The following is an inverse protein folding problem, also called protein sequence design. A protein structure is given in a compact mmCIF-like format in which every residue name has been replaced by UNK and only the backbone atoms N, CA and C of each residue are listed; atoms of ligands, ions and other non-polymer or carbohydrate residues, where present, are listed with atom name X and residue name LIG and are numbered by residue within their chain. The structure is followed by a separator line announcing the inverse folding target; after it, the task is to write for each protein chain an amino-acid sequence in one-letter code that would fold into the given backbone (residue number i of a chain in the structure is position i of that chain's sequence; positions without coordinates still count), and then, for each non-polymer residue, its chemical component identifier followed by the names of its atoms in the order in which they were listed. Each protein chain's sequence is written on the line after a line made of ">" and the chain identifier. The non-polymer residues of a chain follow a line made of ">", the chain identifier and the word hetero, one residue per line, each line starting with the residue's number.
data_IF_991821956096
#
_entry.id   IF_991821956096
#
_cell.length_a   1.000
_cell.length_b   1.000
_cell.length_c   1.000
_cell.angle_alpha   90.00
_cell.angle_beta   90.00
_cell.angle_gamma   90.00
#
_symmetry.space_group_name_H-M   'P 1'
#
loop_
_entity.id
_entity.type
_entity.pdbx_description
1 polymer ?
#
# COMPACT_ATOMS: atom_id res chain seq x y z
N UNK A 1 -1.92 -12.95 -7.65
CA UNK A 1 -1.24 -12.09 -8.52
C UNK A 1 -2.30 -10.21 -8.78
N UNK A 2 -1.44 -9.01 -8.15
CA UNK A 2 -2.45 -7.56 -7.34
C UNK A 2 -3.21 -7.21 -8.69
N UNK A 3 -4.23 -7.78 -9.19
CA UNK A 3 -5.47 -7.28 -9.79
C UNK A 3 -6.08 -6.12 -9.15
N UNK A 4 -6.75 -5.40 -9.93
CA UNK A 4 -7.48 -4.41 -9.00
C UNK A 4 -7.03 -2.86 -8.89
N UNK A 5 -7.05 -2.05 -7.98
CA UNK A 5 -6.63 -1.01 -7.52
C UNK A 5 -6.41 -1.07 -5.83
N UNK A 6 -4.95 -0.78 -5.82
CA UNK A 6 -4.64 -0.56 -4.04
C UNK A 6 -4.39 1.45 -4.32
N UNK A 7 -4.81 1.76 -3.02
CA UNK A 7 -4.87 3.01 -2.63
C UNK A 7 -4.11 3.12 -1.38
N UNK A 8 -3.45 3.20 -1.23
CA UNK A 8 -2.14 3.47 -0.30
C UNK A 8 -2.19 4.93 0.44
N UNK A 9 -2.87 5.85 1.69
CA UNK A 9 -2.55 6.91 1.92
C UNK A 9 -1.55 6.58 3.22
N UNK A 10 -0.41 7.73 3.68
CA UNK A 10 -0.02 8.05 4.38
C UNK A 10 0.40 9.69 4.61
N UNK A 11 -0.74 10.10 6.14
CA UNK A 11 -0.22 11.71 6.43
C UNK A 11 1.08 11.91 6.65
N UNK A 12 1.93 11.05 6.92
CA UNK A 12 3.23 12.22 7.27
C UNK A 12 4.10 12.02 6.39
N UNK A 13 4.56 13.12 5.49
CA UNK A 13 5.17 12.72 3.95
C UNK A 13 6.74 12.12 3.94
N UNK A 14 7.29 12.29 4.79
CA UNK A 14 8.26 11.41 4.68
C UNK A 14 8.34 10.04 5.01
N UNK A 15 7.23 9.41 5.67
CA UNK A 15 6.77 7.85 5.34
C UNK A 15 5.87 7.61 4.40
N UNK A 16 5.43 8.26 4.17
CA UNK A 16 4.54 8.03 2.90
C UNK A 16 5.82 8.09 1.38
N UNK A 17 6.72 9.13 1.44
CA UNK A 17 7.74 8.64 0.83
C UNK A 17 8.54 7.22 0.98
N UNK A 18 8.91 6.70 1.83
CA UNK A 18 9.40 5.30 2.21
C UNK A 18 8.25 4.11 1.98
N UNK A 19 6.86 4.66 2.24
CA UNK A 19 5.82 3.70 1.71
C UNK A 19 5.51 3.70 -0.13
N UNK A 20 6.13 4.93 -1.22
CA UNK A 20 6.11 4.46 -2.13
C UNK A 20 7.50 3.85 -2.38
N UNK A 21 8.64 3.80 -1.90
CA UNK A 21 10.15 2.99 -2.21
C UNK A 21 9.75 1.53 -2.27
N UNK A 22 8.52 0.95 -1.07
CA UNK A 22 8.37 -0.37 -0.60
C UNK A 22 7.38 -0.99 -1.60
N UNK A 23 5.95 0.11 -2.09
CA UNK A 23 5.31 -0.30 -3.18
C UNK A 23 6.21 -0.26 -4.60
N UNK A 24 7.06 0.41 -5.08
CA UNK A 24 8.14 -0.35 -6.05
C UNK A 24 9.19 -1.42 -5.83
N UNK A 25 9.51 -1.63 -4.36
CA UNK A 25 10.44 -2.43 -4.70
C UNK A 25 10.26 -3.95 -4.97
N UNK A 26 8.57 -3.70 -4.29
CA UNK A 26 7.50 -4.69 -3.70
C UNK A 26 6.98 -5.32 -5.19
N UNK A 27 7.22 -4.49 -6.16
CA UNK A 27 7.22 -5.22 -7.52
C UNK A 27 5.43 -4.38 -7.69
N UNK A 28 4.68 -3.58 -7.14
CA UNK A 28 3.04 -3.58 -6.84
C UNK A 28 2.96 -2.64 -8.23
N UNK A 29 1.92 -2.87 -8.87
CA UNK A 29 1.63 -2.30 -10.05
C UNK A 29 0.72 -1.30 -10.18
N UNK A 30 -0.50 -1.18 -9.66
CA UNK A 30 -1.88 -1.05 -8.85
C UNK A 30 -1.98 -0.63 -8.29
N UNK A 31 -0.66 -0.04 -7.66
CA UNK A 31 -0.93 0.88 -6.46
C UNK A 31 -1.10 3.06 -6.91
N UNK A 32 -1.91 3.39 -6.27
CA UNK A 32 -2.08 4.96 -5.71
C UNK A 32 -1.37 4.89 -4.50
N UNK A 33 -0.16 5.87 -4.49
CA UNK A 33 0.55 6.55 -2.85
C UNK A 33 0.03 8.02 -2.72
N UNK A 34 -0.71 8.03 -1.45
CA UNK A 34 -1.22 9.87 -1.25
C UNK A 34 -0.57 9.87 0.10
N UNK A 35 -0.79 11.53 -0.12
CA UNK A 35 -0.25 12.03 1.16
C UNK A 35 -1.42 12.99 1.69
N UNK A 36 -2.56 12.82 2.12
CA UNK A 36 -3.28 13.79 2.62
C UNK A 36 -3.85 13.26 3.61
N UNK A 37 -5.10 14.53 4.54
CA UNK A 37 -5.78 13.89 5.36
C UNK A 37 -6.92 12.55 5.00
N UNK A 38 -7.51 12.09 6.41
CA UNK A 38 -8.46 11.06 5.39
C UNK A 38 -9.78 11.84 4.90
N UNK A 39 -10.10 12.59 5.78
CA UNK A 39 -11.44 13.88 5.04
C UNK A 39 -11.08 13.60 3.28
N UNK A 40 -9.80 14.62 2.86
CA UNK A 40 -9.68 15.02 1.94
C UNK A 40 -10.25 13.00 0.82
N UNK A 41 -9.65 12.30 1.63
CA UNK A 41 -9.78 11.10 0.90
C UNK A 41 -11.19 10.33 1.25
N UNK A 42 -12.14 10.98 1.89
CA UNK A 42 -13.46 10.59 2.53
C UNK A 42 -14.52 11.73 0.95
N UNK A 43 -13.59 12.57 1.21
CA UNK A 43 -14.52 13.20 0.16
C UNK A 43 -14.26 13.13 -1.77
N UNK A 44 -13.03 13.00 -1.71
CA UNK A 44 -12.81 13.44 -3.20
C UNK A 44 -12.80 11.61 -3.62
N UNK A 45 -12.74 10.59 -3.18
CA UNK A 45 -13.11 9.19 -3.43
C UNK A 45 -14.42 8.73 -2.91
N UNK A 46 -15.39 9.34 -2.38
CA UNK A 46 -16.90 9.36 -2.34
C UNK A 46 -17.25 7.87 -2.77
N UNK A 47 -17.58 6.80 -2.33
CA UNK A 47 -18.49 5.38 -2.84
C UNK A 47 -17.28 4.69 -4.13
N UNK A 48 -16.19 4.95 -3.62
CA UNK A 48 -15.32 4.65 -4.66
C UNK A 48 -14.66 3.38 -4.35
N UNK A 49 -14.59 2.64 -3.22
CA UNK A 49 -13.62 1.67 -2.65
C UNK A 49 -14.49 0.19 -2.22
N UNK A 50 -14.72 -1.30 -2.80
CA UNK A 50 -15.24 -2.31 -2.68
C UNK A 50 -14.49 -2.75 -0.63
N UNK A 51 -13.54 -2.36 -0.58
CA UNK A 51 -12.88 -2.67 0.24
C UNK A 51 -11.70 -1.10 0.78
N UNK A 52 -11.81 -1.10 1.91
CA UNK A 52 -11.14 -0.28 3.30
C UNK A 52 -10.58 -0.80 4.57
N UNK A 53 -9.37 -0.86 4.68
CA UNK A 53 -8.23 -1.11 5.87
C UNK A 53 -8.03 0.35 5.91
N UNK A 54 -8.51 0.03 7.51
CA UNK A 54 -8.21 1.16 8.40
C UNK A 54 -7.09 0.75 9.38
N UNK A 55 -5.80 0.41 9.96
CA UNK A 55 -4.83 1.04 10.81
C UNK A 55 -4.18 1.78 11.40
N UNK A 56 -5.50 2.21 12.62
CA UNK A 56 -5.56 3.37 12.81
C UNK A 56 -4.51 3.84 14.11
N UNK A 57 -4.10 5.14 14.07
CA UNK A 57 -3.17 5.51 15.14
C UNK A 57 -3.88 5.54 15.91
N UNK A 58 -3.40 4.93 17.19
CA UNK A 58 -3.50 4.28 18.58
C UNK A 58 -2.53 4.59 19.45
N UNK A 59 -2.81 4.44 20.83
CA UNK A 59 -2.42 4.60 22.51
C UNK A 59 -1.10 3.76 22.31
N UNK A 60 -1.02 3.02 21.38
CA UNK A 60 -0.04 1.84 20.81
C UNK A 60 0.13 0.76 22.66
N UNK A 61 -0.66 0.57 23.22
CA UNK A 61 -0.19 -0.47 24.43
C UNK A 61 0.60 -1.86 23.90
N UNK A 62 0.05 -2.23 22.93
CA UNK A 62 0.61 -3.48 22.50
C UNK A 62 2.12 -3.53 22.07
N UNK A 63 2.67 -2.23 21.69
CA UNK A 63 4.13 -1.81 21.17
C UNK A 63 5.10 -1.78 22.89
N UNK A 64 4.42 -2.00 24.17
CA UNK A 64 5.33 -2.02 25.03
C UNK A 64 6.36 -2.50 25.36
N UNK A 65 6.09 -3.96 24.67
CA UNK A 65 7.56 -5.22 24.80
C UNK A 65 8.20 -4.62 23.76
N UNK A 66 8.01 -4.14 22.89
CA UNK A 66 9.07 -3.78 21.41
C UNK A 66 9.65 -2.16 21.64
N UNK A 67 9.19 -1.50 22.05
CA UNK A 67 9.60 0.34 22.15
C UNK A 67 9.15 0.59 23.71
N UNK A 68 10.13 0.37 24.36
CA UNK A 68 9.86 1.38 25.79
C UNK A 68 9.52 2.69 26.18
N UNK A 69 9.87 3.27 24.62
CA UNK A 69 9.06 4.55 24.65
C UNK A 69 8.08 4.91 24.62
N UNK A 70 6.93 3.97 24.24
CA UNK A 70 5.99 3.40 23.94
C UNK A 70 5.27 3.94 25.63
N UNK A 71 5.85 3.29 26.63
CA UNK A 71 5.35 3.34 28.28
C UNK A 71 5.24 4.98 28.35
N UNK A 72 6.58 5.91 27.53
CA UNK A 72 6.86 6.97 28.36
C UNK A 72 5.69 7.91 27.80
N UNK A 73 4.46 7.80 26.70
CA UNK A 73 3.80 8.73 25.77
C UNK A 73 2.51 8.13 26.57
N UNK A 74 2.19 7.05 27.03
CA UNK A 74 0.83 6.61 27.45
C UNK A 74 0.26 7.42 28.64
N UNK A 75 -1.10 7.61 28.49
CA UNK A 75 -1.72 8.22 29.32
C UNK A 75 -3.24 8.27 29.03
N UNK A 76 -4.37 8.35 30.06
CA UNK A 76 -5.60 8.28 29.53
C UNK A 76 -5.98 9.60 28.91
N UNK A 77 -5.35 10.72 28.79
CA UNK A 77 -5.69 11.79 27.80
C UNK A 77 -5.26 11.04 26.38
N UNK A 78 -4.24 10.57 25.80
CA UNK A 78 -3.48 10.01 24.94
C UNK A 78 -4.51 9.04 24.24
N UNK A 79 -5.18 8.13 25.05
CA UNK A 79 -6.39 7.49 24.91
C UNK A 79 -7.61 8.38 24.25
N UNK A 80 -8.18 9.37 25.02
CA UNK A 80 -9.33 9.97 24.78
C UNK A 80 -8.70 10.35 23.69
N UNK A 81 -7.60 11.19 23.10
CA UNK A 81 -6.86 11.62 21.95
C UNK A 81 -6.96 10.96 21.11
N UNK A 82 -6.80 9.91 20.78
CA UNK A 82 -6.91 8.64 19.44
C UNK A 82 -8.01 8.38 19.32
N UNK A 83 -8.80 8.11 20.33
CA UNK A 83 -10.65 7.69 19.79
C UNK A 83 -11.18 8.27 19.51
N UNK A 84 -10.71 10.05 19.82
CA UNK A 84 -11.68 11.24 18.63
C UNK A 84 -10.98 10.96 17.65
N UNK A 85 -9.59 10.64 16.98
CA UNK A 85 -8.78 10.92 15.85
C UNK A 85 -9.56 9.83 15.05
N UNK A 86 -9.49 8.31 15.65
CA UNK A 86 -9.96 7.35 15.36
C UNK A 86 -11.24 7.60 14.78
N UNK A 87 -12.22 8.09 15.18
CA UNK A 87 -13.90 8.75 14.82
C UNK A 87 -13.32 9.24 13.77
N UNK A 88 -12.68 10.25 13.18
CA UNK A 88 -12.53 11.24 12.36
C UNK A 88 -12.39 10.21 10.91
N UNK A 89 -11.52 9.27 11.22
CA UNK A 89 -10.73 8.50 10.43
C UNK A 89 -11.78 7.71 9.93
N UNK A 90 -12.69 6.90 11.11
CA UNK A 90 -13.54 5.88 10.56
C UNK A 90 -14.38 6.44 9.69
N UNK A 91 -15.30 8.09 10.23
CA UNK A 91 -15.93 8.51 9.22
C UNK A 91 -15.71 8.78 7.90
N UNK A 92 -14.25 9.72 7.57
CA UNK A 92 -14.08 9.41 6.19
C UNK A 92 -13.75 8.68 5.97
N UNK A 93 -13.10 7.52 6.17
CA UNK A 93 -13.33 5.61 5.63
C UNK A 93 -14.85 5.09 5.03
N UNK A 94 -15.74 5.52 5.98
CA UNK A 94 -16.99 4.80 5.92
C UNK A 94 -17.54 5.60 4.27
N UNK A 95 -17.20 6.93 4.19
CA UNK A 95 -17.47 7.83 2.79
C UNK A 95 -17.08 7.30 1.75
N UNK A 96 -15.85 6.84 1.87
CA UNK A 96 -15.13 6.17 0.66
C UNK A 96 -15.43 4.66 0.23
N UNK A 97 -16.63 4.18 1.12
CA UNK A 97 -16.70 2.84 0.78
C UNK A 97 -18.33 2.71 -0.09
N UNK A 98 -18.09 2.06 -1.28
CA UNK A 98 -19.63 1.81 -1.92
C UNK A 98 -20.71 0.49 -1.29
N UNK A 99 -21.37 0.65 -2.02
CA UNK A 99 -22.65 -0.45 -1.26
C UNK A 99 -22.33 -1.63 -1.33
N UNK A 100 -22.55 -2.40 -0.07
CA UNK A 100 -21.98 -4.03 -0.03
C UNK A 100 -20.60 -3.82 0.87
N UNK A 101 -19.68 -2.64 0.02
CA UNK A 101 -18.48 -2.60 0.48
C UNK A 101 -18.11 -3.27 2.17
N UNK A 102 -16.48 -2.90 2.12
CA UNK A 102 -16.12 -3.94 3.74
C UNK A 102 -14.90 -2.43 4.38
N UNK A 103 -15.15 -2.86 5.18
CA UNK A 103 -14.12 -1.59 6.29
C UNK A 103 -13.55 -2.60 7.36
N UNK A 104 -12.15 -3.01 7.38
CA UNK A 104 -11.48 -3.28 8.43
C UNK A 104 -10.48 -2.21 9.20
N UNK A 105 -11.50 -2.07 10.38
CA UNK A 105 -10.90 -1.74 11.28
C UNK A 105 -9.75 -1.90 12.48
N UNK A 106 -8.77 -1.63 12.44
CA UNK A 106 -7.84 -2.21 13.77
C UNK A 106 -7.02 -1.18 14.24
N UNK A 107 -6.57 -2.00 14.93
CA UNK A 107 -5.50 -1.06 16.21
C UNK A 107 -4.77 -1.73 17.01
N UNK A 108 -3.64 -1.16 17.48
CA UNK A 108 -2.44 -2.47 18.49
C UNK A 108 -2.53 -1.75 19.75
N UNK A 109 -3.38 -1.49 19.96
CA UNK A 109 -3.94 -0.97 21.20
C UNK A 109 -4.86 -2.61 22.61
N UNK A 110 -4.89 -1.91 24.04
CA UNK A 110 -5.53 -2.53 24.66
C UNK A 110 -7.16 -2.11 25.14
N UNK A 111 -6.88 -0.41 25.09
CA UNK A 111 -7.95 0.24 25.38
C UNK A 111 -9.37 -0.16 24.90
N UNK A 112 -10.61 -0.04 25.69
CA UNK A 112 -12.09 -0.22 25.11
C UNK A 112 -12.70 0.92 24.31
N UNK A 113 -11.77 1.97 24.77
CA UNK A 113 -12.46 3.28 24.39
C UNK A 113 -12.00 3.49 23.15
N UNK A 114 -10.74 2.93 22.33
CA UNK A 114 -10.14 2.63 20.69
C UNK A 114 -10.68 1.63 20.59
N UNK A 115 -11.24 0.17 20.97
CA UNK A 115 -11.74 -0.55 20.30
C UNK A 115 -13.11 -0.92 20.30
N UNK A 116 -13.82 -1.17 21.13
CA UNK A 116 -15.20 -2.02 21.03
C UNK A 116 -16.39 -0.47 21.33
N UNK A 117 -15.54 0.34 22.22
CA UNK A 117 -16.65 1.52 22.22
C UNK A 117 -16.34 2.39 20.54
N UNK A 118 -15.17 2.68 19.95
CA UNK A 118 -15.29 2.83 18.47
C UNK A 118 -16.28 2.04 17.58
N UNK A 119 -16.16 1.07 18.02
CA UNK A 119 -17.42 0.10 16.70
C UNK A 119 -18.66 -0.06 16.96
N UNK A 120 -19.25 0.08 18.68
CA UNK A 120 -19.99 0.60 19.25
C UNK A 120 -20.63 2.10 18.63
N UNK A 121 -19.79 2.75 18.73
CA UNK A 121 -20.51 4.28 18.55
C UNK A 121 -20.59 4.86 16.84
N UNK A 122 -19.98 4.26 16.10
CA UNK A 122 -19.99 4.20 14.47
C UNK A 122 -20.99 3.32 13.84
N UNK A 123 -21.48 2.11 14.50
CA UNK A 123 -22.43 1.79 14.50
C UNK A 123 -24.36 2.24 14.78
N UNK A 124 -23.40 2.75 15.70
CA UNK A 124 -24.73 3.65 16.23
C UNK A 124 -25.26 5.36 15.87
N UNK A 125 -23.82 5.29 15.21
CA UNK A 125 -24.09 6.71 13.66
C UNK A 125 -24.30 6.68 12.52
N UNK A 126 -24.37 5.05 12.42
CA UNK A 126 -24.13 4.70 10.79
C UNK A 126 -25.11 3.47 10.97
N UNK A 127 -25.95 3.48 11.11
CA UNK A 127 -27.23 2.49 10.87
C UNK A 127 -27.34 1.37 9.75
N UNK A 128 -26.67 1.99 8.31
CA UNK A 128 -26.23 0.89 7.16
C UNK A 128 -25.07 0.44 7.14
N UNK A 129 -24.50 0.53 8.80
CA UNK A 129 -23.50 -0.76 8.85
C UNK A 129 -23.87 -1.44 9.36
N UNK A 130 -23.60 -2.96 9.37
CA UNK A 130 -23.33 -4.24 10.32
C UNK A 130 -22.11 -4.67 10.53
N UNK A 131 -21.79 -5.17 11.64
CA UNK A 131 -20.69 -5.86 11.86
C UNK A 131 -20.96 -7.15 11.97
N UNK A 132 -19.63 -7.56 10.82
CA UNK A 132 -19.37 -8.90 10.18
C UNK A 132 -18.90 -10.26 11.59
N UNK A 133 -19.48 -11.07 11.75
CA UNK A 133 -18.89 -11.91 12.83
C UNK A 133 -17.85 -12.98 12.32
N UNK A 134 -16.58 -12.26 12.71
CA UNK A 134 -14.79 -13.35 12.39
C UNK A 134 -15.28 -13.85 13.79
N UNK A 135 -16.18 -14.64 14.51
CA UNK A 135 -16.20 -15.61 15.26
C UNK A 135 -16.39 -17.45 14.89
N UNK A 136 -16.01 -17.28 13.12
CA UNK A 136 -15.18 -18.82 12.53
C UNK A 136 -13.62 -18.18 12.08
N UNK A 137 -12.86 -16.69 12.01
CA UNK A 137 -11.54 -17.17 12.20
C UNK A 137 -10.65 -18.00 13.25
N UNK A 138 -9.47 -18.41 13.04
CA UNK A 138 -8.60 -19.04 13.30
C UNK A 138 -7.67 -18.08 14.38
N UNK A 139 -7.99 -17.04 14.78
CA UNK A 139 -6.89 -15.84 15.38
C UNK A 139 -7.88 -15.20 16.46
N UNK A 140 -7.15 -14.83 17.14
CA UNK A 140 -7.40 -14.40 18.55
C UNK A 140 -8.25 -14.79 19.38
N UNK A 141 -9.21 -13.80 20.32
CA UNK A 141 -9.79 -14.45 20.94
C UNK A 141 -11.20 -13.00 20.94
N UNK A 142 -12.81 -14.20 20.76
CA UNK A 142 -13.60 -12.76 20.76
C UNK A 142 -13.43 -11.63 21.69
N UNK A 143 -13.50 -10.67 21.33
CA UNK A 143 -14.01 -9.07 21.84
C UNK A 143 -14.49 -9.16 23.03
N UNK A 144 -14.51 -7.90 24.04
CA UNK A 144 -15.14 -7.46 24.71
C UNK A 144 -16.67 -7.25 24.56
N UNK A 145 -17.24 -7.83 25.73
CA UNK A 145 -19.35 -7.85 25.58
C UNK A 145 -19.36 -6.40 26.21
N UNK A 146 -20.33 -5.82 25.48
CA UNK A 146 -20.60 -4.62 26.29
C UNK A 146 -21.02 -4.16 27.59
N UNK A 147 -20.81 -5.32 28.35
CA UNK A 147 -21.23 -5.63 29.78
C UNK A 147 -19.79 -5.67 30.19
N UNK A 148 -18.50 -5.48 29.81
CA UNK A 148 -17.43 -5.86 29.83
C UNK A 148 -16.86 -4.66 30.20
N UNK A 149 -17.65 -3.54 28.78
CA UNK A 149 -17.10 -2.16 28.38
C UNK A 149 -17.09 -1.09 28.57
N UNK A 150 -18.59 -1.07 29.08
CA UNK A 150 -19.85 -0.34 29.44
C UNK A 150 -18.98 0.86 30.32
N UNK A 151 -18.02 0.57 31.50
CA UNK A 151 -17.66 1.20 32.41
C UNK A 151 -16.69 2.43 31.82
N UNK A 152 -15.63 1.66 30.68
CA UNK A 152 -15.22 2.57 30.06
C UNK A 152 -15.78 3.79 29.32
N UNK A 153 -16.99 3.70 28.82
CA UNK A 153 -18.22 4.84 28.21
C UNK A 153 -18.90 5.34 28.64
N UNK A 154 -18.40 7.08 28.37
CA UNK A 154 -19.66 8.21 28.88
C UNK A 154 -20.89 7.99 28.24
N UNK A 155 -20.80 7.30 27.28
CA UNK A 155 -22.83 7.22 26.86
C UNK A 155 -22.93 5.85 26.59
N UNK A 156 -24.29 5.41 26.89
CA UNK A 156 -24.63 3.90 26.69
C UNK A 156 -25.54 3.93 25.31
N UNK A 157 -24.98 2.62 24.35
CA UNK A 157 -25.21 2.00 23.36
C UNK A 157 -26.08 1.36 23.24
N UNK A 158 -26.54 0.53 22.22
CA UNK A 158 -27.41 -0.74 22.25
C UNK A 158 -26.49 -1.60 21.97
N UNK A 159 -27.18 -3.13 22.34
CA UNK A 159 -26.08 -4.13 22.74
C UNK A 159 -25.99 -4.68 21.68
N UNK A 160 -25.01 -4.04 20.61
CA UNK A 160 -24.28 -4.52 19.48
C UNK A 160 -23.51 -5.73 19.89
N UNK A 161 -23.01 -6.52 18.69
CA UNK A 161 -22.72 -7.94 19.50
C UNK A 161 -21.25 -7.98 19.25
N UNK A 162 -20.34 -6.92 19.79
CA UNK A 162 -19.19 -6.78 19.97
C UNK A 162 -17.86 -8.15 20.26
N UNK A 163 -18.50 -8.80 20.69
CA UNK A 163 -17.70 -10.52 20.50
C UNK A 163 -17.44 -11.07 19.37
N UNK A 164 -18.19 -10.43 18.09
CA UNK A 164 -17.91 -10.35 16.94
C UNK A 164 -16.65 -9.86 16.35
N UNK A 165 -16.08 -8.93 16.76
CA UNK A 165 -14.49 -8.34 17.17
C UNK A 165 -13.54 -9.50 17.16
N UNK A 166 -12.26 -9.32 16.97
CA UNK A 166 -11.32 -9.93 17.39
C UNK A 166 -10.23 -9.15 18.54
N UNK A 167 -9.80 -10.10 19.10
CA UNK A 167 -8.67 -9.47 19.97
C UNK A 167 -7.80 -10.23 20.06
N UNK A 168 -6.05 -9.97 20.39
CA UNK A 168 -5.45 -10.55 20.07
C UNK A 168 -4.59 -10.28 21.61
N UNK A 169 -4.38 -10.75 22.40
CA UNK A 169 -3.50 -10.54 23.43
C UNK A 169 -2.13 -10.95 23.70
N UNK A 170 -1.27 -10.18 24.67
CA UNK A 170 0.12 -10.80 24.16
C UNK A 170 0.20 -12.49 24.62
N UNK A 171 -0.47 -12.66 25.80
CA UNK A 171 -0.74 -13.94 26.11
C UNK A 171 -1.54 -14.96 24.78
N UNK A 172 -1.69 -14.72 23.91
CA UNK A 172 -2.54 -15.64 22.39
C UNK A 172 -1.00 -15.68 21.74
N UNK A 173 -0.39 -15.08 21.76
CA UNK A 173 0.76 -14.99 21.06
C UNK A 173 0.76 -13.68 20.19
N UNK A 174 1.83 -13.31 20.19
CA UNK A 174 2.12 -11.86 19.23
C UNK A 174 2.36 -10.78 20.15
N UNK A 175 2.23 -9.10 19.77
CA UNK A 175 2.54 -8.47 20.45
C UNK A 175 0.69 -7.31 21.17
N UNK A 176 -0.03 -7.38 20.45
CA UNK A 176 -1.50 -7.44 20.76
C UNK A 176 -2.25 -6.21 19.43
N UNK A 177 -3.11 -6.79 19.65
CA UNK A 177 -3.93 -6.43 18.34
C UNK A 177 -5.85 -6.18 18.40
N UNK A 178 -6.40 -5.47 17.82
CA UNK A 178 -7.92 -5.31 17.78
C UNK A 178 -8.59 -5.64 16.11
N UNK A 179 -9.06 -6.11 15.99
CA UNK A 179 -9.88 -6.45 14.99
C UNK A 179 -11.63 -6.06 14.65
N UNK A 180 -12.23 -5.26 14.32
CA UNK A 180 -13.22 -5.28 13.85
C UNK A 180 -13.72 -5.38 11.99
N UNK A 181 -14.67 -5.91 11.55
CA UNK A 181 -15.15 -6.15 10.34
C UNK A 181 -16.48 -5.53 9.96
N UNK A 182 -16.75 -4.32 9.41
CA UNK A 182 -18.00 -4.01 9.30
C UNK A 182 -18.21 -3.98 7.90
N UNK A 183 -19.93 -4.21 7.26
CA UNK A 183 -20.25 -4.27 5.89
C UNK A 183 -21.48 -3.44 5.82
N UNK A 184 -20.97 -2.16 4.46
CA UNK A 184 -22.00 -1.17 4.36
C UNK A 184 -23.17 -1.80 3.72
N UNK A 185 -24.52 -1.47 4.25
CA UNK A 185 -25.55 -2.50 3.21
C UNK A 185 -26.46 -1.28 3.10
N UNK A 186 -26.14 -0.12 3.06
CA UNK A 186 -27.19 1.21 2.47
C UNK A 186 -26.27 2.26 1.51
N UNK A 187 -26.75 2.48 0.35
CA UNK A 187 -26.44 3.22 -0.93
C UNK A 187 -25.63 4.44 -0.32
N UNK A 188 -24.22 4.38 -1.30
CA UNK A 188 -23.43 5.73 -0.79
C UNK A 188 -23.44 6.80 -1.91
N UNK A 189 -22.93 8.00 -2.10
CA UNK A 189 -22.96 9.09 -2.85
C UNK A 189 -21.72 8.63 -3.99
N UNK A 190 -21.85 8.42 -5.33
CA UNK A 190 -20.28 8.24 -5.73
C UNK A 190 -19.97 9.58 -6.57
N UNK A 191 -19.20 10.21 -5.68
CA UNK A 191 -18.56 11.81 -6.06
C UNK A 191 -17.26 11.72 -7.09
N UNK A 192 -16.75 10.55 -6.57
CA UNK A 192 -15.65 10.71 -7.92
C UNK A 192 -15.86 10.79 -9.29
N UNK A 193 -14.39 11.77 -9.85
CA UNK A 193 -14.29 11.81 -11.25
C UNK A 193 -13.37 10.87 -11.72
N UNK A 194 -13.33 10.59 -13.02
CA UNK A 194 -12.82 9.40 -13.94
C UNK A 194 -11.36 10.52 -13.98
N UNK A 195 -10.25 9.29 -14.30
CA UNK A 195 -8.99 10.15 -14.57
C UNK A 195 -8.82 10.41 -15.92
N UNK A 196 -8.49 11.30 -16.33
CA UNK A 196 -8.17 11.73 -17.99
C UNK A 196 -7.58 11.41 -18.73
N UNK A 197 -7.39 9.98 -19.28
CA UNK A 197 -6.09 9.40 -19.78
C UNK A 197 -5.92 9.70 -20.86
N UNK A 198 -4.40 10.40 -20.92
CA UNK A 198 -4.04 11.12 -22.70
C UNK A 198 -3.93 9.91 -23.86
N UNK A 199 -4.56 9.91 -24.47
CA UNK A 199 -4.27 9.09 -25.44
C UNK A 199 -3.18 9.49 -26.33
N UNK A 200 -3.27 10.43 -26.77
CA UNK A 200 -2.02 10.73 -27.66
C UNK A 200 -1.02 11.44 -26.97
N UNK A 201 -0.51 11.01 -26.53
CA UNK A 201 0.57 11.18 -25.59
C UNK A 201 2.19 11.07 -26.27
N UNK A 202 3.02 11.73 -26.99
CA UNK A 202 4.25 11.01 -28.00
C UNK A 202 4.65 10.27 -27.00
N UNK A 203 5.05 10.68 -25.42
CA UNK A 203 6.03 9.54 -25.09
C UNK A 203 5.47 8.05 -24.72
N UNK A 204 4.30 8.65 -24.30
CA UNK A 204 3.63 7.11 -23.66
C UNK A 204 3.40 6.16 -24.86
N UNK A 205 3.16 6.36 -26.40
CA UNK A 205 3.50 5.77 -27.28
C UNK A 205 4.66 5.44 -27.90
N UNK A 206 5.69 6.47 -27.22
CA UNK A 206 7.03 5.72 -27.85
C UNK A 206 7.57 4.11 -26.82
N UNK A 207 7.00 4.48 -25.42
CA UNK A 207 6.98 3.76 -24.88
C UNK A 207 6.95 1.95 -25.00
N UNK A 208 5.97 1.78 -25.89
CA UNK A 208 5.27 0.83 -26.40
C UNK A 208 6.14 -0.12 -27.27
N UNK A 209 7.21 0.85 -27.29
CA UNK A 209 8.24 0.53 -28.56
C UNK A 209 9.84 0.19 -27.33
N UNK A 210 9.71 0.74 -26.74
CA UNK A 210 10.99 0.50 -25.39
C UNK A 210 10.32 -0.50 -24.52
N UNK A 211 8.95 -0.88 -24.31
CA UNK A 211 8.88 -1.98 -23.59
C UNK A 211 8.66 -3.34 -23.70
N UNK A 212 8.78 -3.21 -25.28
CA UNK A 212 9.28 -4.46 -26.38
C UNK A 212 10.60 -4.76 -26.27
N UNK A 213 11.54 -3.87 -26.31
CA UNK A 213 12.79 -4.18 -26.23
C UNK A 213 13.33 -4.70 -24.46
N UNK A 214 12.09 -4.56 -23.55
CA UNK A 214 12.54 -5.26 -22.52
C UNK A 214 12.00 -6.72 -22.11
N UNK A 215 10.77 -6.41 -22.49
CA UNK A 215 9.83 -7.54 -21.93
C UNK A 215 8.84 -8.68 -23.14
N UNK A 216 8.80 -9.69 -23.07
CA UNK A 216 7.51 -10.49 -23.95
C UNK A 216 6.44 -10.39 -23.89
N UNK A 217 5.90 -10.12 -22.47
CA UNK A 217 4.40 -10.29 -22.57
C UNK A 217 4.32 -8.51 -22.33
N UNK A 218 2.93 -8.42 -22.96
CA UNK A 218 2.38 -6.89 -23.01
C UNK A 218 2.47 -6.68 -21.92
N UNK A 219 2.14 -5.02 -21.58
CA UNK A 219 2.15 -4.20 -20.43
C UNK A 219 0.85 -4.17 -19.47
N UNK A 220 0.94 -4.03 -18.37
CA UNK A 220 -0.61 -4.47 -17.56
C UNK A 220 -0.61 -2.96 -17.25
N UNK A 221 -1.77 -1.95 -17.74
CA UNK A 221 -2.29 -0.72 -17.28
C UNK A 221 -2.11 0.30 -18.78
N UNK A 222 -2.18 1.64 -18.63
CA UNK A 222 -1.89 2.59 -19.91
C UNK A 222 -1.16 3.09 -19.34
N UNK A 223 0.15 3.23 -19.72
CA UNK A 223 1.46 4.64 -20.11
C UNK A 223 0.85 6.03 -20.21
N UNK A 224 1.38 6.61 -19.53
CA UNK A 224 1.24 8.32 -19.01
C UNK A 224 2.63 8.86 -18.85
N UNK A 225 2.63 9.90 -19.33
CA UNK A 225 3.66 11.05 -18.97
C UNK A 225 3.28 12.16 -17.74
N UNK A 226 3.83 11.44 -16.89
CA UNK A 226 3.74 12.78 -15.52
C UNK A 226 5.41 13.17 -14.98
N UNK A 227 5.05 14.62 -15.41
CA UNK A 227 6.78 15.26 -15.15
C UNK A 227 7.21 14.45 -16.39
N UNK A 228 9.24 13.89 -15.88
CA UNK A 228 9.77 13.86 -16.74
C UNK A 228 9.81 11.83 -16.94
N UNK A 229 8.71 11.37 -16.17
CA UNK A 229 8.49 9.75 -16.53
C UNK A 229 7.36 10.05 -16.95
N UNK A 230 7.68 8.43 -17.92
CA UNK A 230 6.09 7.66 -18.11
C UNK A 230 5.96 6.89 -17.17
N UNK A 231 4.93 6.61 -16.88
CA UNK A 231 4.43 5.92 -15.48
C UNK A 231 3.19 4.96 -16.50
N UNK A 232 2.93 3.44 -15.54
CA UNK A 232 2.37 2.60 -16.08
C UNK A 232 0.99 2.49 -15.20
N UNK A 233 0.19 3.14 -15.53
CA UNK A 233 -0.92 3.63 -14.05
C UNK A 233 -1.84 2.41 -14.53
N UNK A 234 -2.63 2.00 -13.66
CA UNK A 234 -4.06 0.71 -13.70
C UNK A 234 -4.84 1.69 -14.70
N UNK A 235 -5.29 1.24 -15.15
CA UNK A 235 -7.46 1.50 -15.75
C UNK A 235 -8.09 1.80 -14.35
N UNK A 236 -9.46 2.30 -14.70
CA UNK A 236 -10.45 2.62 -14.16
C UNK A 236 -9.85 3.77 -12.90
N UNK A 237 -8.70 4.27 -12.38
CA UNK A 237 -8.45 5.52 -11.95
C UNK A 237 -9.37 6.53 -11.69
N UNK A 238 -9.86 7.03 -10.47
CA UNK A 238 -10.33 8.25 -10.05
C UNK A 238 -9.52 9.41 -10.34
N UNK A 239 -10.43 10.53 -10.59
CA UNK A 239 -9.43 11.73 -10.36
C UNK A 239 -8.42 11.92 -9.16
N UNK A 240 -7.06 12.12 -10.04
CA UNK A 240 -6.38 11.75 -8.72
C UNK A 240 -5.87 13.83 -7.90
N UNK A 241 -6.77 14.69 -8.60
CA UNK A 241 -6.55 15.88 -8.43
C UNK A 241 -7.16 16.29 -7.12
N UNK A 242 -6.16 17.03 -6.08
CA UNK A 242 -6.31 17.77 -4.67
C UNK A 242 -6.34 16.19 -3.70
N UNK A 243 -5.78 15.33 -4.11
CA UNK A 243 -5.35 14.07 -3.45
C UNK A 243 -4.37 13.67 -2.78
N UNK A 244 -3.65 14.69 -2.82
CA UNK A 244 -2.28 14.43 -2.40
C UNK A 244 -0.97 13.34 -3.26
N UNK A 245 -1.54 12.82 -4.50
CA UNK A 245 -0.81 11.68 -5.30
C UNK A 245 0.68 12.08 -4.89
N UNK A 246 1.81 11.24 -4.85
CA UNK A 246 2.88 11.01 -4.53
C UNK A 246 2.87 10.10 -5.78
N UNK A 247 2.30 8.91 -6.11
CA UNK A 247 2.97 8.21 -7.03
C UNK A 247 1.55 7.69 -7.51
N UNK A 248 1.53 7.42 -9.14
CA UNK A 248 0.20 6.67 -9.71
C UNK A 248 0.67 5.77 -9.95
N UNK A 249 0.65 4.00 -10.07
CA UNK A 249 1.28 3.06 -10.89
C UNK A 249 2.98 3.04 -10.61
N UNK A 250 3.51 1.85 -11.34
CA UNK A 250 4.71 1.79 -11.95
C UNK A 250 5.40 2.95 -12.73
N UNK A 251 6.88 3.16 -12.15
CA UNK A 251 7.63 4.17 -13.32
C UNK A 251 8.05 2.74 -14.42
N UNK A 252 7.83 3.62 -15.45
CA UNK A 252 8.37 2.60 -16.56
C UNK A 252 9.21 3.13 -17.34
N UNK A 253 9.41 4.58 -17.56
CA UNK A 253 10.60 5.01 -18.32
C UNK A 253 10.87 6.72 -18.06
N UNK A 254 12.13 6.54 -17.70
CA UNK A 254 12.81 8.30 -17.78
C UNK A 254 12.50 8.88 -18.88
N UNK A 255 12.22 10.15 -18.99
CA UNK A 255 12.24 10.79 -20.43
C UNK A 255 13.72 11.26 -20.15
N UNK A 256 14.82 11.15 -20.72
CA UNK A 256 16.01 11.43 -20.85
C UNK A 256 16.44 12.26 -22.23
N UNK A 257 16.23 13.21 -22.53
CA UNK A 257 16.10 14.31 -23.59
C UNK A 257 15.28 14.05 -24.76
N UNK A 258 15.72 13.46 -25.97
CA UNK A 258 15.67 12.73 -27.26
C UNK A 258 15.04 11.19 -26.86
N UNK A 259 15.82 10.63 -25.92
CA UNK A 259 15.56 8.86 -25.83
C UNK A 259 14.67 8.82 -24.42
N UNK A 260 13.79 7.21 -24.38
CA UNK A 260 13.28 6.93 -23.21
C UNK A 260 14.20 5.66 -22.21
N UNK A 261 14.62 5.86 -21.40
CA UNK A 261 14.95 5.17 -20.74
C UNK A 261 14.45 4.51 -19.80
N UNK A 262 14.18 2.83 -19.60
CA UNK A 262 13.51 1.96 -18.32
C UNK A 262 14.04 2.81 -17.16
N UNK A 263 12.82 2.66 -16.14
CA UNK A 263 13.12 2.90 -15.00
C UNK A 263 13.28 1.41 -14.32
N UNK A 264 13.97 1.56 -13.10
CA UNK A 264 14.14 -0.10 -12.11
C UNK A 264 12.82 -0.40 -12.23
N UNK A 265 11.74 0.22 -11.35
CA UNK A 265 10.31 -0.17 -11.12
C UNK A 265 10.05 -1.11 -11.95
N UNK A 266 9.46 -0.97 -13.18
CA UNK A 266 9.01 -1.54 -14.13
C UNK A 266 9.69 -3.08 -14.30
N UNK A 267 11.09 -3.35 -13.96
CA UNK A 267 11.23 -4.48 -14.12
C UNK A 267 11.39 -5.44 -12.79
N UNK A 268 11.19 -4.02 -11.70
CA UNK A 268 10.57 -5.05 -10.23
C UNK A 268 9.09 -5.59 -10.39
N UNK A 269 8.82 -5.22 -11.00
CA UNK A 269 7.13 -5.09 -11.35
C UNK A 269 6.86 -6.29 -12.30
N UNK A 270 8.30 -6.91 -13.02
CA UNK A 270 7.49 -8.20 -14.21
C UNK A 270 7.45 -9.20 -13.19
N UNK A 271 6.93 -9.88 -13.51
CA UNK A 271 6.15 -11.23 -12.85
C UNK A 271 6.89 -12.27 -13.08
N UNK A 272 7.84 -13.00 -14.04
CA UNK A 272 9.23 -13.28 -13.62
C UNK A 272 10.25 -13.17 -14.59
N UNK A 273 11.39 -13.24 -14.45
CA UNK A 273 12.41 -12.97 -15.19
C UNK A 273 12.31 -13.85 -16.56
N UNK A 274 11.91 -14.81 -16.71
CA UNK A 274 11.28 -15.43 -18.14
C UNK A 274 10.75 -14.48 -18.85
N UNK A 275 9.31 -13.41 -18.45
CA UNK A 275 9.29 -12.28 -19.27
C UNK A 275 10.05 -11.41 -19.67
N UNK A 276 11.12 -11.45 -19.49
CA UNK A 276 12.09 -10.02 -19.88
C UNK A 276 12.69 -10.53 -21.03
N UNK A 277 12.95 -9.90 -22.27
CA UNK A 277 13.64 -10.05 -23.47
C UNK A 277 15.19 -10.54 -23.05
N UNK A 278 15.80 -10.24 -22.09
CA UNK A 278 17.31 -10.73 -21.63
C UNK A 278 17.34 -10.69 -20.25
N UNK A 279 17.93 -11.67 -19.81
CA UNK A 279 17.89 -11.84 -18.76
C UNK A 279 19.59 -12.69 -18.03
N UNK A 280 20.54 -11.69 -17.00
CA UNK A 280 21.24 -12.85 -16.39
C UNK A 280 20.48 -13.32 -14.64
N UNK A 281 20.54 -14.39 -15.13
CA UNK A 281 20.00 -14.81 -13.37
C UNK A 281 21.33 -15.65 -12.99
N UNK A 282 21.18 -15.59 -11.64
CA UNK A 282 22.68 -16.03 -11.12
C UNK A 282 22.09 -16.56 -9.76
N UNK A 283 22.96 -17.71 -8.94
CA UNK A 283 23.16 -18.03 -8.25
C UNK A 283 23.58 -16.82 -6.83
N UNK A 284 22.80 -17.19 -5.47
CA UNK A 284 23.01 -15.84 -4.38
C UNK A 284 24.54 -15.96 -4.09
N UNK A 285 25.25 -16.74 -4.49
CA UNK A 285 26.94 -16.81 -4.19
C UNK A 285 27.76 -16.09 -5.38
N UNK A 286 26.55 -15.98 -6.12
CA UNK A 286 27.70 -15.37 -7.34
C UNK A 286 28.43 -14.28 -7.20
N UNK A 287 29.84 -13.94 -7.27
CA UNK A 287 30.66 -12.89 -6.75
C UNK A 287 30.11 -11.79 -7.64
N UNK A 288 29.19 -11.79 -9.01
CA UNK A 288 28.87 -10.52 -9.96
C UNK A 288 28.22 -10.25 -9.27
N UNK A 289 27.03 -10.90 -8.08
CA UNK A 289 26.15 -10.20 -7.30
C UNK A 289 26.21 -9.19 -5.79
N UNK A 290 27.14 -8.93 -5.91
CA UNK A 290 27.77 -8.05 -4.84
C UNK A 290 28.41 -6.72 -5.20
N UNK A 291 28.63 -7.03 -6.68
CA UNK A 291 29.13 -5.81 -7.49
C UNK A 291 28.02 -4.99 -8.11
N UNK A 292 27.01 -5.65 -8.16
CA UNK A 292 25.45 -5.84 -9.02
C UNK A 292 25.59 -4.48 -7.99
N UNK A 293 25.31 -4.81 -6.71
CA UNK A 293 24.43 -4.50 -5.56
C UNK A 293 25.25 -2.68 -5.23
N UNK A 294 26.14 -2.96 -5.29
CA UNK A 294 27.53 -1.80 -5.32
C UNK A 294 27.28 -0.96 -5.97
N UNK A 295 26.84 -1.32 -7.30
CA UNK A 295 26.09 -0.25 -8.68
C UNK A 295 27.69 -0.42 -9.71
N UNK A 296 28.07 -1.22 -9.43
CA UNK A 296 29.49 -1.79 -10.27
C UNK A 296 29.41 -2.57 -11.92
N UNK A 297 29.91 -2.44 -12.98
CA UNK A 297 29.57 -3.67 -14.05
C UNK A 297 29.97 -4.39 -13.46
N UNK A 298 29.38 -5.33 -14.80
CA UNK A 298 29.60 -7.28 -14.43
C UNK A 298 29.53 -7.44 -16.02
N UNK A 299 30.00 -9.07 -15.62
CA UNK A 299 30.36 -9.59 -16.72
C UNK A 299 28.49 -9.81 -17.34
N UNK A 300 28.27 -10.40 -18.45
CA UNK A 300 26.88 -10.75 -18.84
C UNK A 300 27.23 -11.87 -20.42
N UNK A 301 27.94 -12.47 -20.25
CA UNK A 301 28.18 -13.33 -21.66
C UNK A 301 26.60 -13.70 -22.06
N UNK A 302 26.56 -13.67 -23.36
CA UNK A 302 24.96 -13.80 -24.24
C UNK A 302 24.23 -13.22 -23.67
N UNK A 303 24.07 -12.63 -22.69
CA UNK A 303 23.05 -10.82 -23.13
C UNK A 303 23.34 -10.04 -23.49
N UNK A 304 21.79 -8.99 -24.02
CA UNK A 304 22.28 -8.56 -24.88
C UNK A 304 21.11 -7.21 -24.57
N UNK A 305 21.56 -5.43 -24.99
CA UNK A 305 20.17 -4.61 -24.68
C UNK A 305 20.11 -4.30 -23.09
N UNK A 306 18.67 -4.19 -22.85
CA UNK A 306 18.27 -4.22 -21.60
C UNK A 306 17.97 -5.39 -21.04
N UNK A 307 18.52 -5.79 -19.82
CA UNK A 307 18.82 -7.08 -19.11
C UNK A 307 18.49 -6.71 -17.84
N UNK A 308 17.20 -7.75 -17.84
CA UNK A 308 17.33 -8.00 -16.29
C UNK A 308 18.16 -8.73 -15.57
N UNK A 309 18.33 -8.30 -14.17
CA UNK A 309 19.26 -9.37 -12.91
C UNK A 309 18.62 -10.29 -12.22
N UNK A 310 18.42 -11.17 -12.48
CA UNK A 310 18.22 -12.05 -11.55
C UNK A 310 18.71 -12.89 -10.44
N UNK A 311 18.17 -13.51 -9.32
CA UNK A 311 18.92 -14.10 -8.26
C UNK A 311 17.69 -15.29 -8.45
N UNK A 312 17.86 -16.62 -8.60
CA UNK A 312 17.18 -18.19 -8.72
C UNK A 312 15.52 -17.34 -9.20
N UNK A 313 15.65 -17.02 -10.21
CA UNK A 313 14.56 -16.15 -10.83
C UNK A 313 13.76 -15.64 -10.42
N UNK A 314 14.29 -14.60 -9.12
CA UNK A 314 13.52 -13.26 -8.80
C UNK A 314 14.33 -12.28 -9.25
N UNK A 315 13.78 -11.26 -9.52
CA UNK A 315 14.26 -9.86 -10.65
C UNK A 315 14.96 -8.94 -9.15
N UNK A 316 16.15 -8.58 -9.28
CA UNK A 316 16.31 -7.39 -8.25
C UNK A 316 16.96 -6.59 -8.57
N UNK A 317 16.89 -6.87 -9.79
CA UNK A 317 17.24 -5.13 -10.87
C UNK A 317 17.60 -4.99 -12.29
N UNK A 318 17.96 -4.52 -13.04
CA UNK A 318 18.89 -4.03 -14.20
C UNK A 318 19.68 -3.59 -15.08
N UNK A 319 20.08 -3.69 -16.08
CA UNK A 319 21.05 -3.04 -16.64
C UNK A 319 21.31 -3.05 -18.34
N UNK A 320 21.97 -2.26 -18.83
CA UNK A 320 22.35 -2.32 -20.52
C UNK A 320 23.66 -3.15 -20.76
N UNK A 321 23.25 -4.29 -21.32
CA UNK A 321 24.29 -4.56 -21.93
C UNK A 321 24.63 -4.71 -23.08
N UNK A 322 25.93 -4.47 -23.54
CA UNK A 322 27.21 -3.68 -24.93
C UNK A 322 28.35 -4.97 -24.68
N UNK A 323 28.57 -5.73 -25.71
CA UNK A 323 29.92 -6.05 -25.87
C UNK A 323 29.99 -7.29 -24.48
N UNK A 324 29.04 -7.62 -23.89
CA UNK A 324 29.03 -8.24 -22.82
C UNK A 324 29.21 -8.49 -21.40
N UNK A 325 29.06 -6.94 -21.34
CA UNK A 325 29.12 -5.74 -20.04
C UNK A 325 28.23 -5.77 -19.69
N UNK A 326 28.03 -5.61 -18.52
CA UNK A 326 26.41 -5.20 -18.20
C UNK A 326 27.10 -3.62 -17.82
N UNK A 327 26.69 -2.98 -17.66
CA UNK A 327 26.39 -1.36 -17.50
C UNK A 327 25.11 -0.59 -16.40
N UNK A 328 25.11 -1.55 -15.55
CA UNK A 328 24.65 -1.04 -14.40
C UNK A 328 23.30 0.35 -14.17
N UNK A 329 22.18 -0.11 -13.57
CA UNK A 329 20.93 0.76 -13.40
C UNK A 329 20.56 0.45 -12.18
N UNK A 330 21.18 0.01 -11.64
CA UNK A 330 20.47 0.00 -10.05
C UNK A 330 20.18 1.02 -9.09
N UNK A 331 19.12 1.45 -8.65
CA UNK A 331 18.83 2.63 -8.06
C UNK A 331 20.51 3.05 -6.99
N UNK A 332 20.92 4.72 -7.29
CA UNK A 332 21.90 5.11 -6.41
C UNK A 332 21.42 4.89 -4.87
N UNK A 333 20.25 5.03 -4.73
CA UNK A 333 19.64 5.32 -3.19
C UNK A 333 19.64 3.79 -2.25
N UNK A 334 19.71 2.76 -3.45
CA UNK A 334 20.00 1.41 -3.11
C UNK A 334 20.91 0.01 -2.61
N UNK A 335 22.00 0.91 -3.87
CA UNK A 335 23.47 0.51 -3.49
C UNK A 335 23.66 0.44 -2.11
N UNK A 336 24.38 -1.05 -1.96
CA UNK A 336 24.94 -1.64 -1.43
C UNK A 336 26.31 -0.08 -0.83
N UNK A 337 26.50 0.63 0.57
CA UNK A 337 27.86 1.07 1.16
C UNK A 337 28.58 0.23 0.96
N UNK A 338 29.79 0.20 1.27
CA UNK A 338 30.89 -0.47 1.83
C UNK A 338 30.72 -0.12 3.19
N UNK A 339 30.42 -0.60 4.31
CA UNK A 339 30.64 -1.00 5.33
C UNK A 339 32.32 -0.74 6.17
#
# INVERSE_FOLDING_TARGET
>A
KGSGLLWANEIIRSRAQILAQNIERCGVRNAVVSCTDAAAIGKGLSGFFDAVLIDAPCSGEGMFRKEPAALSEWSEDNIGMCARRQTEILEAAADTLMEGGRLLYSTCTFAPEENELQIARFLNAHPDFELVDLSGTSFGRPGFSWAQVKEFSDQAYPCYPLQYTRRILPGDGGEGHFIALLKRNGTNAVLYGGYPYITNDTNSIRFYSLYKECFRSPESGIPQTIGDIVRVVPEGLPSLRGLGVISAGAAGAEICKNRLEPCHAIFMAAANAEDCVSVLDMNADDPRLLSFLKGETIDAPGCSGWTAVAVYGIITGFGKVSGGILKNRYPKGLRLRNG
#
